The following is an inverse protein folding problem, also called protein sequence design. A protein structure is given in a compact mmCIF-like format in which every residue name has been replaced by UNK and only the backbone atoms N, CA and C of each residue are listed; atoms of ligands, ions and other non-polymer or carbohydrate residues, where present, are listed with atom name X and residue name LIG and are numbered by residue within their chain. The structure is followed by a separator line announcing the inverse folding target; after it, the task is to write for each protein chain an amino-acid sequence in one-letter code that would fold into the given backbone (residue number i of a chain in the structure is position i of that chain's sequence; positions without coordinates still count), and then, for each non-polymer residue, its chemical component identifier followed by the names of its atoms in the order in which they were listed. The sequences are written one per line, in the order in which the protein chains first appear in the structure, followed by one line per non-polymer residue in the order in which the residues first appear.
data_IF_289125666416
#
_entry.id   IF_289125666416
#
_cell.length_a   1.000
_cell.length_b   1.000
_cell.length_c   1.000
_cell.angle_alpha   90.00
_cell.angle_beta   90.00
_cell.angle_gamma   90.00
#
_symmetry.space_group_name_H-M   'P 1'
#
loop_
_entity.id
_entity.type
_entity.pdbx_description
1 polymer ?
#
# COMPACT_ATOMS: atom_id res chain seq x y z
N UNK A 1 26.95 -5.16 -18.74
CA UNK A 1 27.02 -4.92 -17.47
C UNK A 1 25.50 -4.72 -17.33
N UNK A 2 24.82 -5.37 -16.19
CA UNK A 2 23.89 -5.42 -15.75
C UNK A 2 23.40 -4.94 -14.29
N UNK A 3 22.26 -4.07 -14.00
CA UNK A 3 22.19 -3.94 -12.17
C UNK A 3 21.72 -4.95 -11.37
N UNK A 4 22.55 -5.11 -10.05
CA UNK A 4 22.16 -6.46 -9.57
C UNK A 4 20.61 -6.28 -8.98
N UNK A 5 20.01 -5.00 -8.53
CA UNK A 5 18.62 -4.70 -8.11
C UNK A 5 17.62 -4.60 -9.36
N UNK A 6 17.62 -4.19 -10.08
CA UNK A 6 16.95 -3.98 -11.13
C UNK A 6 16.76 -4.58 -12.49
N UNK A 7 17.71 -5.36 -12.81
CA UNK A 7 18.38 -5.75 -13.85
C UNK A 7 18.50 -5.07 -15.56
N UNK A 8 18.65 -3.61 -14.92
CA UNK A 8 18.64 -2.48 -16.02
C UNK A 8 19.80 -2.66 -16.75
N UNK A 9 20.09 -2.98 -18.01
CA UNK A 9 21.45 -3.58 -18.82
C UNK A 9 21.50 -1.90 -19.69
N UNK A 10 20.61 -0.63 -19.59
CA UNK A 10 21.19 -0.02 -20.53
C UNK A 10 22.23 0.95 -20.04
N UNK A 11 23.49 1.11 -20.72
CA UNK A 11 24.55 1.60 -20.46
C UNK A 11 24.40 3.32 -20.13
N UNK A 12 23.59 4.13 -20.47
CA UNK A 12 22.96 5.15 -20.45
C UNK A 12 22.44 5.64 -18.90
N UNK A 13 22.08 4.72 -18.07
CA UNK A 13 21.47 4.63 -16.41
C UNK A 13 22.79 3.63 -15.44
N UNK A 14 23.92 3.76 -16.61
CA UNK A 14 24.92 3.30 -15.54
C UNK A 14 26.46 4.03 -15.36
N UNK A 15 26.22 4.38 -14.72
CA UNK A 15 27.57 5.53 -14.22
C UNK A 15 28.38 5.17 -13.21
N UNK A 16 29.77 5.66 -13.78
CA UNK A 16 30.60 5.26 -13.43
C UNK A 16 31.56 6.69 -12.12
N UNK A 17 31.69 5.95 -10.73
CA UNK A 17 32.36 6.52 -9.83
C UNK A 17 33.56 5.87 -9.27
N UNK A 18 34.65 6.45 -8.90
CA UNK A 18 35.53 5.81 -8.11
C UNK A 18 35.88 4.15 -9.11
N UNK A 19 35.79 4.23 -10.19
CA UNK A 19 36.39 3.17 -10.97
C UNK A 19 35.22 2.08 -10.93
N UNK A 20 33.77 2.10 -10.33
CA UNK A 20 33.14 1.44 -10.26
C UNK A 20 31.46 1.32 -10.57
N UNK A 21 30.70 1.37 -11.26
CA UNK A 21 29.31 1.12 -11.95
C UNK A 21 28.41 1.04 -11.25
N UNK A 22 27.59 2.37 -11.19
CA UNK A 22 26.19 1.71 -10.18
C UNK A 22 25.24 2.67 -10.77
N UNK A 23 23.76 1.83 -10.85
CA UNK A 23 22.87 2.12 -11.52
C UNK A 23 22.16 3.24 -10.86
N UNK A 24 21.81 4.95 -11.94
CA UNK A 24 20.45 5.47 -11.38
C UNK A 24 19.16 5.45 -11.49
N UNK A 25 18.77 4.40 -11.96
CA UNK A 25 17.27 4.08 -11.90
C UNK A 25 16.98 3.82 -9.97
N UNK A 26 18.42 3.08 -9.47
CA UNK A 26 17.66 2.85 -8.23
C UNK A 26 18.70 3.76 -6.94
N UNK A 27 18.94 4.72 -7.29
CA UNK A 27 19.83 5.65 -7.02
C UNK A 27 19.09 6.70 -5.63
N UNK A 28 17.59 6.55 -5.39
CA UNK A 28 16.50 7.01 -4.97
C UNK A 28 16.17 5.68 -3.85
N UNK A 29 17.20 4.60 -4.04
CA UNK A 29 16.71 3.53 -2.67
C UNK A 29 17.99 3.03 -2.29
N UNK A 30 19.06 4.24 -2.29
CA UNK A 30 20.46 3.91 -2.62
C UNK A 30 21.41 3.37 -3.44
N UNK A 31 22.74 4.15 -3.20
CA UNK A 31 23.30 3.49 -4.69
C UNK A 31 23.42 1.93 -4.91
N UNK A 32 23.24 1.32 -6.07
CA UNK A 32 23.65 -0.24 -6.50
C UNK A 32 24.80 -0.31 -7.29
N UNK A 33 26.33 -0.82 -6.93
CA UNK A 33 27.00 -1.12 -7.38
C UNK A 33 26.70 -2.59 -8.41
N UNK A 34 27.14 -2.18 -9.67
CA UNK A 34 27.12 -3.30 -10.61
C UNK A 34 27.58 -5.00 -9.91
N UNK A 35 28.83 -4.83 -9.33
CA UNK A 35 29.51 -6.22 -8.58
C UNK A 35 28.95 -6.04 -7.77
N UNK A 36 27.87 -5.28 -6.53
CA UNK A 36 28.01 -5.81 -5.69
C UNK A 36 27.32 -6.80 -5.01
N UNK A 37 27.25 -8.07 -4.65
CA UNK A 37 26.92 -9.37 -4.51
C UNK A 37 25.45 -8.88 -3.44
N UNK A 38 24.79 -9.46 -3.46
CA UNK A 38 23.28 -9.24 -2.55
C UNK A 38 22.59 -10.72 -2.21
N UNK A 39 22.79 -10.56 -0.61
CA UNK A 39 21.78 -11.97 0.08
C UNK A 39 21.17 -11.24 1.03
N UNK A 40 19.85 -11.95 0.87
CA UNK A 40 18.86 -12.25 1.92
C UNK A 40 18.96 -12.87 3.34
N UNK A 41 18.84 -12.58 4.05
CA UNK A 41 19.01 -14.03 5.14
C UNK A 41 17.32 -14.34 5.36
N UNK A 42 17.55 -15.59 5.82
CA UNK A 42 16.31 -15.91 6.44
C UNK A 42 16.78 -16.39 7.97
N UNK A 43 15.79 -15.84 8.83
CA UNK A 43 15.77 -15.94 10.07
C UNK A 43 14.54 -17.09 10.72
N UNK A 44 14.98 -18.13 11.62
CA UNK A 44 13.82 -18.76 12.05
C UNK A 44 13.56 -18.36 13.89
N UNK A 45 12.37 -17.70 13.72
CA UNK A 45 11.94 -17.21 15.16
C UNK A 45 11.42 -18.33 16.05
N UNK A 46 11.49 -18.15 17.55
CA UNK A 46 10.46 -19.31 18.58
C UNK A 46 9.21 -19.73 17.68
N UNK A 47 8.83 -21.05 17.72
CA UNK A 47 7.20 -21.02 17.41
C UNK A 47 6.25 -20.97 18.68
N UNK A 48 6.10 -20.28 18.75
CA UNK A 48 5.05 -19.35 19.74
C UNK A 48 3.90 -19.07 18.73
N UNK A 49 2.64 -19.25 19.68
CA UNK A 49 1.51 -19.06 19.12
C UNK A 49 0.61 -17.74 19.24
N UNK A 50 0.32 -16.91 18.04
CA UNK A 50 0.06 -16.23 18.05
C UNK A 50 -1.28 -15.93 17.98
N UNK A 51 -2.39 -15.16 18.16
CA UNK A 51 -3.84 -14.85 18.10
C UNK A 51 -4.08 -13.36 17.60
N UNK A 52 -5.08 -13.11 17.04
CA UNK A 52 -5.71 -11.63 17.01
C UNK A 52 -7.22 -11.59 17.74
N UNK A 53 -7.44 -10.42 17.92
CA UNK A 53 -9.09 -10.07 18.17
C UNK A 53 -9.48 -8.88 17.03
N UNK A 54 -10.70 -9.46 16.79
CA UNK A 54 -11.03 -8.31 16.38
C UNK A 54 -12.60 -7.62 16.98
N UNK A 55 -12.64 -6.39 17.02
CA UNK A 55 -14.13 -6.18 17.88
C UNK A 55 -15.57 -6.20 17.24
N UNK A 56 -15.47 -7.07 15.75
CA UNK A 56 -16.70 -7.27 14.99
C UNK A 56 -16.30 -8.61 14.37
N UNK A 57 -17.58 -9.04 13.73
CA UNK A 57 -16.95 -10.55 13.56
C UNK A 57 -16.84 -10.27 11.47
N UNK A 58 -16.09 -10.67 11.18
CA UNK A 58 -15.70 -10.53 9.63
C UNK A 58 -17.23 -11.47 8.81
N UNK A 59 -17.47 -11.19 7.71
CA UNK A 59 -18.96 -11.34 7.13
C UNK A 59 -18.52 -12.82 5.87
N UNK A 60 -19.62 -13.67 5.84
CA UNK A 60 -19.07 -15.05 5.12
C UNK A 60 -18.31 -14.62 4.05
N UNK A 61 -18.51 -14.19 3.60
CA UNK A 61 -17.19 -13.81 2.44
C UNK A 61 -15.76 -13.45 2.55
N UNK A 62 -15.75 -12.66 3.60
CA UNK A 62 -14.23 -12.18 3.99
C UNK A 62 -13.80 -13.79 4.80
N UNK A 63 -14.38 -14.50 5.73
CA UNK A 63 -14.20 -15.97 6.62
C UNK A 63 -13.33 -16.86 5.49
N UNK A 64 -14.34 -17.02 4.03
CA UNK A 64 -13.89 -17.49 3.35
C UNK A 64 -12.98 -16.87 2.69
N UNK A 65 -12.32 -16.09 2.38
CA UNK A 65 -11.36 -15.58 1.61
C UNK A 65 -9.70 -15.76 2.43
N UNK A 66 -9.81 -15.53 4.06
CA UNK A 66 -9.42 -15.02 5.01
C UNK A 66 -8.49 -16.95 5.01
N UNK A 67 -9.83 -17.80 4.86
CA UNK A 67 -9.17 -19.39 5.25
C UNK A 67 -8.48 -20.07 3.69
N UNK A 68 -8.83 -19.16 2.58
CA UNK A 68 -8.62 -19.41 1.80
C UNK A 68 -6.83 -19.02 1.30
N UNK A 69 -6.50 -17.85 1.85
CA UNK A 69 -5.41 -16.94 2.08
C UNK A 69 -4.42 -18.04 2.84
N UNK A 70 -4.76 -18.46 4.14
CA UNK A 70 -4.12 -20.10 4.88
C UNK A 70 -3.89 -20.84 4.24
N UNK A 71 -4.62 -21.51 3.05
CA UNK A 71 -4.74 -22.85 2.52
C UNK A 71 -3.38 -22.65 1.23
N UNK A 72 -3.58 -21.21 0.13
CA UNK A 72 -2.75 -20.53 -0.47
C UNK A 72 -1.42 -20.66 0.15
N UNK A 73 -1.10 -19.91 1.14
CA UNK A 73 0.19 -20.15 2.18
C UNK A 73 0.73 -21.29 2.61
N UNK A 74 0.02 -22.40 2.93
CA UNK A 74 0.37 -23.70 3.26
C UNK A 74 1.12 -24.00 1.83
N UNK A 75 0.14 -24.34 0.90
CA UNK A 75 0.51 -24.86 -0.59
C UNK A 75 1.55 -23.91 -1.30
N UNK A 76 2.20 -22.75 -0.88
CA UNK A 76 3.24 -21.98 -1.09
C UNK A 76 3.03 -21.39 -2.79
N UNK A 77 1.41 -20.99 -2.33
CA UNK A 77 1.28 -20.27 -3.85
C UNK A 77 0.56 -18.66 -3.76
N UNK A 78 1.45 -18.02 -4.02
CA UNK A 78 0.62 -16.47 -4.18
C UNK A 78 -0.25 -16.02 -4.11
N UNK A 79 -0.96 -14.88 -3.79
CA UNK A 79 -2.32 -14.48 -3.72
C UNK A 79 -2.23 -13.07 -4.25
N UNK A 80 -3.60 -13.09 -4.90
CA UNK A 80 -3.87 -11.87 -5.59
C UNK A 80 -5.52 -11.35 -5.02
N UNK A 81 -5.51 -10.79 -4.29
CA UNK A 81 -6.98 -10.19 -4.13
C UNK A 81 -7.63 -9.00 -4.50
N UNK A 82 -8.54 -9.30 -5.64
CA UNK A 82 -9.24 -7.90 -6.17
C UNK A 82 -10.23 -7.59 -5.11
N UNK A 83 -10.32 -6.32 -4.31
CA UNK A 83 -11.35 -6.16 -3.53
C UNK A 83 -11.79 -4.59 -3.51
N UNK A 84 -13.10 -3.86 -3.70
CA UNK A 84 -13.74 -3.66 -3.46
C UNK A 84 -13.25 -2.51 -2.46
N UNK A 85 -13.31 -0.78 -2.48
CA UNK A 85 -13.13 -0.57 -1.65
C UNK A 85 -13.98 -0.48 -0.22
N UNK A 86 -13.44 -0.47 0.58
CA UNK A 86 -14.28 -0.03 2.19
C UNK A 86 -15.20 -2.19 2.47
N UNK A 87 -14.10 -2.97 1.60
CA UNK A 87 -14.61 -4.22 2.02
C UNK A 87 -13.98 -4.70 3.29
N UNK A 88 -13.45 -4.16 3.74
CA UNK A 88 -12.22 -4.74 5.29
C UNK A 88 -11.21 -5.82 4.67
N UNK A 89 -10.15 -5.50 3.35
CA UNK A 89 -9.46 -5.90 2.99
C UNK A 89 -7.98 -6.10 4.33
N UNK A 90 -7.79 -5.35 4.99
CA UNK A 90 -7.02 -5.69 6.33
C UNK A 90 -7.32 -6.41 6.86
N UNK A 91 -8.45 -7.03 7.52
CA UNK A 91 -8.89 -7.86 8.56
C UNK A 91 -8.57 -9.11 8.07
N UNK A 92 -9.08 -9.34 6.07
CA UNK A 92 -8.92 -11.11 6.05
C UNK A 92 -7.72 -11.80 5.90
N UNK A 93 -6.34 -10.75 6.13
CA UNK A 93 -5.09 -11.46 6.05
C UNK A 93 -4.36 -12.06 7.32
N UNK A 94 -5.21 -11.47 8.95
CA UNK A 94 -5.12 -11.31 9.94
C UNK A 94 -4.65 -12.84 10.29
N UNK A 95 -5.71 -13.53 9.64
CA UNK A 95 -5.43 -14.63 9.95
C UNK A 95 -4.22 -15.65 9.55
N UNK A 96 -3.65 -15.47 8.53
CA UNK A 96 -2.34 -15.85 7.63
C UNK A 96 -1.31 -15.26 8.03
N UNK A 97 -1.31 -14.12 8.79
CA UNK A 97 -0.18 -13.69 9.62
C UNK A 97 -0.08 -14.45 10.83
N UNK A 98 -1.18 -14.34 11.41
CA UNK A 98 -0.95 -15.48 12.84
C UNK A 98 -0.66 -16.61 12.43
N UNK A 99 -0.88 -17.92 11.43
CA UNK A 99 -0.22 -18.64 11.14
C UNK A 99 1.27 -18.27 11.14
N UNK A 100 1.73 -17.68 9.74
CA UNK A 100 2.75 -17.48 9.76
C UNK A 100 3.80 -17.30 11.26
N UNK A 101 3.41 -16.28 11.96
CA UNK A 101 3.89 -15.73 13.48
C UNK A 101 4.08 -16.78 13.82
N UNK A 102 3.04 -17.86 13.97
CA UNK A 102 2.93 -19.08 14.88
C UNK A 102 3.86 -20.10 14.45
N UNK A 103 4.54 -20.18 13.20
CA UNK A 103 5.43 -21.21 12.67
C UNK A 103 6.56 -21.08 12.70
N UNK A 104 7.22 -19.55 13.66
CA UNK A 104 8.21 -18.71 13.36
C UNK A 104 9.05 -18.05 12.43
N UNK A 105 7.81 -17.67 11.27
CA UNK A 105 8.26 -17.03 9.95
C UNK A 105 7.94 -15.45 10.17
N UNK A 106 8.94 -15.17 9.33
CA UNK A 106 8.76 -13.62 9.41
C UNK A 106 7.99 -12.73 8.87
N UNK A 107 6.88 -11.88 8.71
CA UNK A 107 6.00 -11.55 8.10
C UNK A 107 6.17 -9.67 8.01
N UNK A 108 5.45 -9.43 6.61
CA UNK A 108 5.76 -7.98 6.19
C UNK A 108 4.45 -7.38 5.92
N UNK A 109 4.00 -6.23 6.14
CA UNK A 109 2.91 -5.39 5.64
C UNK A 109 3.33 -4.36 4.57
N UNK A 110 3.64 -4.17 3.73
CA UNK A 110 3.71 -3.05 3.01
C UNK A 110 2.58 -1.90 2.36
N UNK A 111 2.89 -0.50 2.71
CA UNK A 111 1.99 0.02 1.88
C UNK A 111 2.42 1.12 1.48
N UNK A 112 2.14 1.58 0.46
CA UNK A 112 2.57 3.02 -0.45
C UNK A 112 3.08 4.51 0.59
N UNK A 113 1.88 4.56 1.38
CA UNK A 113 1.57 5.93 2.05
C UNK A 113 2.22 5.94 3.58
N UNK A 114 2.64 6.59 4.16
CA UNK A 114 3.27 6.46 5.27
C UNK A 114 2.17 7.11 6.55
N UNK A 115 1.12 8.16 5.83
CA UNK A 115 -0.04 8.31 6.63
C UNK A 115 -1.01 6.82 6.93
N UNK A 116 -1.31 5.92 5.94
CA UNK A 116 -1.44 4.78 5.86
C UNK A 116 -0.99 3.25 6.70
N UNK A 117 0.34 3.45 7.12
CA UNK A 117 1.23 3.18 7.79
C UNK A 117 0.64 3.20 9.24
N UNK A 118 1.15 4.79 9.60
CA UNK A 118 0.76 4.83 10.74
C UNK A 118 -0.49 4.23 11.39
N UNK A 119 -1.75 4.37 10.53
CA UNK A 119 -3.31 4.02 10.82
C UNK A 119 -3.35 2.52 10.66
N UNK A 120 -2.12 1.87 9.89
CA UNK A 120 -2.85 0.31 10.37
C UNK A 120 -1.65 -0.11 11.01
N UNK A 121 -0.60 0.48 11.50
CA UNK A 121 0.27 0.06 12.64
C UNK A 121 -0.71 0.23 14.23
N UNK A 122 -1.62 1.47 14.40
CA UNK A 122 -2.03 1.54 15.44
C UNK A 122 -3.32 0.33 15.72
N UNK A 123 -3.97 -0.04 14.46
CA UNK A 123 -5.34 -1.08 14.25
C UNK A 123 -4.46 -2.02 14.70
N UNK A 124 -3.28 -2.56 13.82
CA UNK A 124 -2.88 -4.10 14.05
C UNK A 124 -2.47 -4.14 15.09
N UNK A 125 -1.70 -2.97 16.39
CA UNK A 125 -1.22 -3.18 17.11
C UNK A 125 -2.56 -3.21 18.50
N UNK A 126 -3.83 -3.16 18.72
CA UNK A 126 -4.42 -3.22 18.87
C UNK A 126 -5.27 -4.90 18.53
N UNK A 127 -4.95 -5.51 17.76
CA UNK A 127 -6.03 -6.44 17.29
C UNK A 127 -4.75 -7.11 17.70
N UNK A 128 -3.40 -7.35 17.73
CA UNK A 128 -2.40 -8.01 17.86
C UNK A 128 -1.46 -8.13 19.08
N UNK A 129 -2.43 -7.72 20.36
CA UNK A 129 -2.18 -6.92 21.65
C UNK A 129 -0.53 -7.54 22.49
N UNK A 130 -0.57 -9.24 21.68
CA UNK A 130 0.39 -9.75 22.11
C UNK A 130 1.65 -9.92 21.48
N UNK A 131 1.73 -9.29 20.61
CA UNK A 131 3.00 -9.27 19.54
C UNK A 131 3.31 -8.35 19.34
N UNK A 132 5.04 -8.33 19.57
CA UNK A 132 5.82 -6.86 19.28
C UNK A 132 5.74 -7.01 17.65
N UNK A 133 5.64 -5.75 17.33
CA UNK A 133 5.16 -5.11 15.99
C UNK A 133 6.12 -4.29 15.47
N UNK A 134 7.37 -4.64 14.70
CA UNK A 134 7.83 -3.20 13.88
C UNK A 134 7.17 -2.06 13.29
N UNK A 135 7.99 -0.87 12.53
CA UNK A 135 7.29 -0.05 12.28
C UNK A 135 8.40 1.15 11.56
N UNK A 136 8.30 0.90 9.84
CA UNK A 136 9.24 1.33 9.59
C UNK A 136 8.46 2.64 8.10
N UNK A 137 8.81 3.93 8.32
CA UNK A 137 8.18 4.53 7.08
C UNK A 137 8.93 5.80 7.34
N UNK A 138 9.21 7.31 6.19
CA UNK A 138 10.26 8.03 5.95
C UNK A 138 10.62 8.67 7.16
N UNK A 139 11.09 8.45 7.72
CA UNK A 139 11.94 9.48 9.53
C UNK A 139 11.56 8.94 10.28
N UNK A 140 11.03 7.79 10.56
CA UNK A 140 10.46 6.65 11.51
C UNK A 140 10.83 5.39 11.70
N UNK A 141 11.17 4.95 12.48
CA UNK A 141 11.22 3.34 12.90
C UNK A 141 11.61 3.16 14.08
N UNK A 142 11.12 1.45 14.71
CA UNK A 142 10.70 1.07 15.92
C UNK A 142 10.74 -0.54 15.48
N UNK A 143 11.66 -1.07 17.02
CA UNK A 143 11.13 -2.91 16.67
C UNK A 143 11.61 -3.35 15.26
N UNK A 144 12.81 -2.80 14.51
CA UNK A 144 13.25 -3.59 13.45
C UNK A 144 13.68 -5.06 13.49
N UNK A 145 13.97 -5.70 14.72
CA UNK A 145 13.74 -7.20 14.70
C UNK A 145 13.18 -7.88 14.96
N UNK A 146 12.37 -7.18 14.81
CA UNK A 146 10.12 -8.14 15.16
C UNK A 146 10.11 -8.84 13.82
N UNK A 147 9.43 -9.92 14.59
CA UNK A 147 8.77 -10.58 13.81
C UNK A 147 7.76 -10.67 12.74
N UNK A 148 7.13 -9.63 12.86
CA UNK A 148 6.11 -9.16 12.12
C UNK A 148 6.24 -7.20 11.78
N UNK A 149 6.58 -7.39 10.59
CA UNK A 149 7.21 -5.80 10.54
C UNK A 149 5.98 -4.96 9.31
N UNK A 150 5.18 -3.80 9.88
CA UNK A 150 4.62 -2.76 9.32
C UNK A 150 5.53 -1.60 8.39
N UNK A 151 5.83 -1.52 7.14
CA UNK A 151 6.69 -0.30 6.52
C UNK A 151 6.09 0.31 5.21
N UNK A 152 6.57 1.27 4.73
CA UNK A 152 5.95 1.38 3.37
C UNK A 152 6.84 0.79 2.38
N UNK A 153 6.56 0.71 1.51
CA UNK A 153 6.79 -0.16 -0.04
C UNK A 153 8.06 0.50 -0.27
N UNK A 154 8.74 1.99 -0.22
CA UNK A 154 9.43 2.49 -0.12
C UNK A 154 10.92 2.46 0.71
N UNK A 155 10.45 1.49 2.19
CA UNK A 155 11.33 1.44 3.16
C UNK A 155 11.83 -0.08 2.83
N UNK A 156 11.24 -0.91 1.55
CA UNK A 156 11.37 -1.92 1.58
C UNK A 156 13.20 -2.20 1.62
N UNK A 157 13.50 -1.72 1.22
CA UNK A 157 15.02 -1.94 0.54
C UNK A 157 16.17 -1.62 1.66
N UNK A 158 16.09 -1.48 2.91
CA UNK A 158 16.59 -1.38 3.86
C UNK A 158 16.72 -2.81 4.54
N UNK A 159 15.90 -3.84 3.92
CA UNK A 159 15.75 -5.17 4.31
C UNK A 159 16.46 -6.16 3.16
N UNK A 160 16.62 -5.56 2.03
CA UNK A 160 16.91 -6.31 0.71
C UNK A 160 18.52 -6.95 0.61
N UNK A 161 19.51 -6.86 1.55
CA UNK A 161 20.83 -7.32 2.19
C UNK A 161 20.34 -7.64 3.71
N UNK A 162 19.31 -8.27 4.17
CA UNK A 162 19.39 -8.48 5.54
C UNK A 162 18.62 -10.03 5.69
N UNK A 163 17.83 -9.57 6.44
CA UNK A 163 16.48 -10.77 6.80
C UNK A 163 15.56 -10.23 6.14
N UNK A 164 15.36 -11.58 5.18
CA UNK A 164 13.92 -11.22 4.47
C UNK A 164 12.83 -12.00 5.00
N UNK A 165 11.69 -12.16 4.54
CA UNK A 165 10.67 -11.78 4.66
C UNK A 165 9.95 -13.64 3.96
N UNK A 166 8.98 -14.40 5.17
CA UNK A 166 8.58 -15.53 4.90
C UNK A 166 7.09 -15.62 4.08
N UNK A 167 6.65 -14.24 4.98
CA UNK A 167 5.28 -13.72 4.15
C UNK A 167 5.35 -12.54 3.94
N UNK A 168 4.64 -12.03 3.00
CA UNK A 168 4.67 -10.25 2.82
C UNK A 168 3.96 -9.81 1.91
N UNK A 169 3.06 -9.32 2.68
CA UNK A 169 1.43 -8.66 2.34
C UNK A 169 1.62 -7.40 1.57
N UNK A 170 1.39 -7.12 0.44
CA UNK A 170 1.19 -5.43 -0.31
C UNK A 170 0.08 -4.75 -0.47
N UNK A 171 -0.57 -3.89 0.61
CA UNK A 171 -1.53 -3.88 0.05
C UNK A 171 -1.59 -2.44 -0.79
N UNK A 172 -2.88 -1.71 -1.80
CA UNK A 172 -2.51 -0.79 -2.88
C UNK A 172 -1.39 -0.93 -3.48
N UNK A 173 -1.21 -1.91 -4.39
CA UNK A 173 -0.28 -2.58 -5.45
C UNK A 173 -0.70 -1.79 -6.35
N UNK A 174 -1.90 -1.44 -7.10
CA UNK A 174 -2.20 -0.39 -7.63
C UNK A 174 -2.06 1.43 -7.90
N UNK A 175 -1.56 1.48 -6.60
CA UNK A 175 -1.49 2.99 -6.70
C UNK A 175 0.12 3.23 -6.44
N UNK A 176 0.05 4.53 -6.77
CA UNK A 176 1.63 5.20 -6.66
C UNK A 176 2.41 5.14 -5.59
N UNK A 177 3.35 5.18 -5.04
CA UNK A 177 4.39 4.79 -6.41
C UNK A 177 4.70 3.28 -6.91
N UNK A 178 4.28 2.23 -6.12
CA UNK A 178 4.08 0.66 -6.90
C UNK A 178 3.74 0.49 -8.26
N UNK A 179 2.78 0.73 -8.22
CA UNK A 179 2.37 0.26 -9.71
C UNK A 179 3.14 1.18 -10.46
N UNK A 180 3.20 -0.08 -11.26
CA UNK A 180 4.61 -0.16 -12.93
C UNK A 180 5.86 0.21 -12.63
N UNK A 181 6.10 0.47 -11.08
CA UNK A 181 7.50 0.79 -10.65
C UNK A 181 8.42 -0.41 -10.36
N UNK A 182 8.81 -0.76 -11.76
CA UNK A 182 9.95 -2.25 -12.53
C UNK A 182 11.06 -1.93 -10.50
N UNK A 183 11.65 -1.07 -10.61
CA UNK A 183 12.74 -0.95 -8.87
C UNK A 183 11.68 -1.23 -7.96
N UNK A 184 10.64 -1.26 -7.16
CA UNK A 184 10.12 -1.38 -6.38
C UNK A 184 9.74 -2.87 -5.87
N UNK A 185 8.92 -3.33 -7.43
CA UNK A 185 8.64 -4.88 -7.91
C UNK A 185 10.00 -5.71 -7.20
N UNK A 186 11.34 -5.13 -8.06
CA UNK A 186 12.27 -6.06 -7.60
C UNK A 186 12.59 -5.97 -6.36
N UNK A 187 12.79 -5.07 -5.33
CA UNK A 187 12.99 -4.69 -3.97
C UNK A 187 12.30 -5.86 -3.30
N UNK A 188 10.88 -5.34 -3.70
CA UNK A 188 9.41 -6.63 -3.00
C UNK A 188 10.16 -8.18 -3.59
N UNK A 189 10.18 -8.77 -4.36
CA UNK A 189 10.55 -9.75 -4.78
C UNK A 189 11.81 -10.32 -4.26
N UNK A 190 13.09 -9.21 -3.98
CA UNK A 190 14.20 -9.67 -3.07
C UNK A 190 13.92 -9.94 -1.91
N UNK A 191 13.06 -9.00 -1.56
CA UNK A 191 12.77 -9.17 0.04
C UNK A 191 11.87 -10.20 0.35
N UNK A 192 11.20 -10.90 -0.25
CA UNK A 192 10.33 -11.84 -0.05
C UNK A 192 10.85 -13.73 -0.66
N UNK A 193 11.17 -13.89 0.74
CA UNK A 193 11.83 -15.23 0.62
C UNK A 193 10.87 -16.72 0.75
N UNK A 194 9.35 -16.12 0.73
CA UNK A 194 8.26 -17.51 0.54
C UNK A 194 7.50 -16.89 -0.28
N UNK A 195 6.29 -16.50 0.47
CA UNK A 195 4.73 -16.38 -0.35
C UNK A 195 4.43 -14.71 -0.44
N UNK A 196 3.92 -14.44 -1.39
CA UNK A 196 3.63 -12.93 -1.26
C UNK A 196 1.81 -12.71 -1.06
N UNK A 197 1.24 -11.99 -0.79
CA UNK A 197 -0.26 -11.59 -1.21
C UNK A 197 -0.23 -10.22 -1.60
N UNK A 198 -0.91 -9.55 -2.71
CA UNK A 198 -1.23 -8.44 -2.94
C UNK A 198 -2.73 -8.12 -3.09
N UNK A 199 -2.93 -6.96 -2.30
CA UNK A 199 -4.28 -7.07 -1.99
C UNK A 199 -4.76 -5.36 -2.81
N UNK A 200 -5.67 -5.15 -3.90
CA UNK A 200 -5.93 -4.57 -4.66
C UNK A 200 -7.54 -3.75 -4.98
N UNK A 201 -7.74 -2.81 -5.20
CA UNK A 201 -9.51 -2.47 -5.43
C UNK A 201 -8.96 -2.43 -7.12
N UNK A 202 -8.43 -2.36 -7.86
CA UNK A 202 -8.16 -2.70 -9.56
C UNK A 202 -7.02 -3.39 -9.98
N UNK A 203 -7.42 -4.16 -10.69
CA UNK A 203 -6.16 -5.29 -11.50
C UNK A 203 -6.53 -4.57 -12.97
N UNK A 204 -5.22 -4.37 -13.68
CA UNK A 204 -5.29 -4.68 -15.23
C UNK A 204 -4.78 -6.50 -15.68
N UNK A 205 -5.48 -7.29 -16.78
CA UNK A 205 -5.60 -8.98 -16.64
C UNK A 205 -3.57 -8.98 -16.52
N UNK A 206 -2.68 -8.13 -17.25
CA UNK A 206 -1.90 -7.93 -17.32
C UNK A 206 -0.71 -8.34 -15.94
N UNK A 207 -1.16 -8.04 -14.85
CA UNK A 207 -0.97 -8.00 -13.98
C UNK A 207 -0.58 -9.05 -13.00
N UNK A 208 -1.61 -10.52 -13.72
CA UNK A 208 -1.72 -11.62 -12.90
C UNK A 208 -0.28 -12.34 -13.09
N UNK A 209 0.57 -12.82 -12.55
CA UNK A 209 1.96 -13.33 -12.85
C UNK A 209 1.76 -14.77 -12.32
N UNK A 210 0.55 -15.85 -12.37
CA UNK A 210 0.69 -17.27 -11.65
C UNK A 210 0.29 -16.87 -10.30
N UNK A 211 -0.19 -15.93 -9.49
CA UNK A 211 -0.77 -15.63 -8.51
C UNK A 211 -2.20 -16.30 -8.40
N UNK A 212 -2.80 -16.64 -7.38
CA UNK A 212 -4.11 -17.39 -7.10
C UNK A 212 -4.93 -15.90 -7.38
N UNK A 213 -6.24 -15.83 -8.00
CA UNK A 213 -6.91 -14.62 -8.16
C UNK A 213 -8.11 -15.21 -7.15
N UNK A 214 -8.33 -14.32 -6.23
CA UNK A 214 -9.61 -14.47 -5.15
C UNK A 214 -10.25 -12.76 -5.26
N UNK A 215 -11.37 -13.01 -5.31
CA UNK A 215 -12.63 -12.05 -5.49
C UNK A 215 -13.28 -11.49 -4.11
N UNK A 216 -13.38 -10.39 -3.62
CA UNK A 216 -14.17 -9.60 -2.86
C UNK A 216 -15.14 -8.65 -3.40
N UNK A 217 -15.74 -8.72 -3.85
CA UNK A 217 -17.12 -7.89 -4.57
C UNK A 217 -17.90 -7.05 -3.82
N UNK A 218 -18.05 -7.34 -2.42
CA UNK A 218 -18.92 -6.76 -1.24
C UNK A 218 -18.54 -6.17 -0.32
N UNK A 219 -19.01 -4.80 -0.13
CA UNK A 219 -18.71 -3.96 0.98
C UNK A 219 -19.35 -4.75 2.53
N UNK A 220 -18.59 -4.69 3.53
CA UNK A 220 -18.80 -5.54 4.82
C UNK A 220 -20.21 -5.17 5.11
N UNK A 221 -20.61 -3.79 5.29
CA UNK A 221 -21.97 -3.01 5.30
C UNK A 221 -22.99 -3.43 4.41
N UNK A 222 -22.84 -4.35 3.14
CA UNK A 222 -23.90 -4.14 1.97
C UNK A 222 -24.16 -2.97 1.73
N UNK A 223 -23.68 -1.96 1.39
CA UNK A 223 -24.36 -0.96 0.45
C UNK A 223 -23.33 -1.42 -0.98
N UNK A 224 -24.43 -0.67 -1.70
CA UNK A 224 -23.81 -0.71 -3.36
C UNK A 224 -22.43 0.77 -2.88
N UNK A 225 -21.57 0.43 -4.60
CA UNK A 225 -20.65 1.30 -4.50
C UNK A 225 -21.57 2.37 -4.89
N UNK A 226 -21.43 4.27 -4.69
CA UNK A 226 -21.42 4.94 -5.84
C UNK A 226 -21.37 4.82 -7.26
N UNK A 227 -22.06 4.73 -7.53
CA UNK A 227 -22.03 4.80 -9.13
C UNK A 227 -22.10 6.57 -9.60
N UNK A 228 -20.61 7.22 -10.45
CA UNK A 228 -20.36 8.31 -10.54
C UNK A 228 -21.31 9.40 -11.43
N UNK A 229 -22.27 10.09 -11.76
CA UNK A 229 -22.62 10.43 -13.03
C UNK A 229 -22.14 11.06 -13.70
N UNK A 230 -22.01 11.04 -15.06
CA UNK A 230 -20.94 11.83 -16.33
C UNK A 230 -21.55 12.76 -16.86
N UNK A 231 -21.24 13.67 -16.57
CA UNK A 231 -21.71 15.27 -17.05
C UNK A 231 -20.89 16.00 -17.95
N UNK A 232 -20.76 15.75 -19.40
CA UNK A 232 -20.05 16.09 -19.72
C UNK A 232 -20.45 17.53 -20.37
N UNK A 233 -19.37 18.66 -19.89
CA UNK A 233 -20.20 20.21 -20.32
C UNK A 233 -19.06 20.79 -20.30
N UNK A 234 -18.82 22.34 -21.20
CA UNK A 234 -17.90 22.66 -21.56
C UNK A 234 -17.31 23.32 -20.11
N UNK A 235 -15.99 24.24 -19.75
CA UNK A 235 -15.49 24.54 -18.58
C UNK A 235 -16.30 26.19 -18.04
N UNK A 236 -16.85 26.56 -18.88
CA UNK A 236 -17.82 27.78 -17.75
C UNK A 236 -19.02 27.03 -17.68
N UNK A 237 -19.48 25.88 -17.93
CA UNK A 237 -20.81 25.24 -17.68
C UNK A 237 -20.52 24.70 -16.35
N UNK A 238 -19.71 23.70 -16.57
CA UNK A 238 -19.05 23.00 -15.29
C UNK A 238 -19.06 23.79 -14.04
N UNK A 239 -18.37 25.30 -13.97
CA UNK A 239 -18.63 26.25 -12.88
C UNK A 239 -19.74 26.41 -12.88
N UNK A 240 -20.48 26.91 -13.26
CA UNK A 240 -21.58 27.41 -13.18
C UNK A 240 -22.77 25.79 -12.04
N UNK A 241 -22.56 24.92 -12.91
CA UNK A 241 -23.59 23.46 -12.33
C UNK A 241 -22.99 23.09 -10.94
N UNK A 242 -21.33 23.79 -10.52
CA UNK A 242 -21.19 23.05 -9.54
C UNK A 242 -21.47 24.85 -8.49
N UNK A 243 -21.99 26.07 -8.53
CA UNK A 243 -22.54 27.17 -7.94
C UNK A 243 -24.23 26.59 -7.79
N UNK A 244 -24.62 25.92 -8.56
CA UNK A 244 -26.01 25.31 -8.68
C UNK A 244 -26.30 24.46 -7.56
N UNK A 245 -25.14 23.38 -7.82
CA UNK A 245 -25.04 22.19 -7.28
C UNK A 245 -25.20 22.82 -5.25
N UNK A 246 -23.82 23.45 -4.93
CA UNK A 246 -23.62 24.32 -3.92
C UNK A 246 -24.95 24.81 -2.93
N UNK A 247 -25.37 26.23 -4.21
CA UNK A 247 -26.61 26.01 -3.47
C UNK A 247 -27.61 25.75 -3.65
N UNK A 248 -28.34 24.71 -4.10
CA UNK A 248 -29.47 23.90 -4.24
C UNK A 248 -29.25 22.20 -2.89
N UNK A 249 -28.28 21.75 -2.88
CA UNK A 249 -27.99 20.69 -1.87
C UNK A 249 -27.88 20.86 -0.51
N UNK A 250 -27.75 21.76 -0.03
CA UNK A 250 -27.80 21.65 1.61
C UNK A 250 -26.95 21.12 2.13
N UNK A 251 -26.08 20.47 1.65
CA UNK A 251 -24.82 19.28 1.97
C UNK A 251 -23.60 19.55 2.21
N UNK A 252 -22.86 19.03 3.21
CA UNK A 252 -21.62 18.94 3.04
C UNK A 252 -20.72 18.80 1.76
N UNK A 253 -20.57 19.24 0.48
CA UNK A 253 -19.59 19.07 -0.71
C UNK A 253 -18.08 18.80 -0.45
N UNK A 254 -17.87 18.12 -0.96
CA UNK A 254 -16.47 17.64 -1.06
C UNK A 254 -15.97 18.40 -2.76
N UNK A 255 -14.84 18.81 -3.61
CA UNK A 255 -14.72 18.57 -4.82
C UNK A 255 -13.16 18.44 -5.24
N UNK A 256 -13.39 17.60 -5.89
CA UNK A 256 -11.98 17.54 -6.39
C UNK A 256 -11.36 17.48 -7.64
N UNK A 257 -10.06 18.37 -7.85
CA UNK A 257 -9.53 19.02 -8.72
C UNK A 257 -8.32 18.69 -8.87
N UNK A 258 -7.96 18.18 -10.08
CA UNK A 258 -6.98 17.91 -10.83
C UNK A 258 -5.61 18.79 -10.36
N UNK A 259 -5.63 20.04 -10.22
CA UNK A 259 -4.20 20.70 -9.62
C UNK A 259 -4.56 21.91 -8.78
N UNK A 260 -3.42 22.20 -8.12
CA UNK A 260 -3.64 22.67 -6.75
C UNK A 260 -3.89 24.30 -6.97
N UNK A 261 -3.35 24.78 -8.18
CA UNK A 261 -4.06 25.52 -9.44
C UNK A 261 -5.09 26.14 -9.30
N UNK A 262 -6.27 25.14 -9.71
CA UNK A 262 -7.81 25.07 -9.76
C UNK A 262 -8.01 25.34 -8.73
N UNK A 263 -7.38 24.63 -7.59
CA UNK A 263 -7.87 24.89 -6.05
C UNK A 263 -8.13 26.30 -5.85
N UNK A 264 -6.98 26.94 -6.21
CA UNK A 264 -6.92 28.50 -5.44
C UNK A 264 -7.79 29.06 -6.11
N UNK A 265 -8.07 28.96 -8.08
CA UNK A 265 -9.18 29.48 -8.36
C UNK A 265 -10.59 29.24 -7.98
N UNK A 266 -11.27 27.81 -7.57
CA UNK A 266 -12.09 27.62 -7.05
C UNK A 266 -12.41 28.05 -5.59
N UNK A 267 -11.94 28.46 -4.93
CA UNK A 267 -11.63 29.24 -3.40
C UNK A 267 -11.69 30.69 -4.03
N UNK A 268 -10.98 30.93 -4.35
CA UNK A 268 -11.08 32.79 -5.06
C UNK A 268 -12.68 32.82 -5.10
N UNK A 269 -12.93 32.21 -6.10
CA UNK A 269 -13.98 32.74 -7.03
C UNK A 269 -15.36 32.44 -5.83
N UNK A 270 -15.40 31.27 -5.79
CA UNK A 270 -16.98 31.22 -4.65
C UNK A 270 -16.60 31.39 -3.10
N UNK A 271 -15.81 31.63 -2.61
CA UNK A 271 -15.33 32.17 -1.25
C UNK A 271 -16.48 33.44 -1.23
N UNK A 272 -17.19 34.52 -1.78
CA UNK A 272 -18.10 35.30 -2.07
C UNK A 272 -19.40 34.77 -1.93
N UNK A 273 -19.34 33.46 -2.52
CA UNK A 273 -21.19 32.89 -2.39
C UNK A 273 -21.74 31.78 -1.09
N UNK A 274 -20.07 31.38 -0.61
CA UNK A 274 -20.27 29.99 0.12
C UNK A 274 -18.68 29.82 0.97
N UNK A 275 -19.13 29.69 2.34
CA UNK A 275 -17.91 29.07 3.02
C UNK A 275 -17.13 27.82 2.15
N UNK A 276 -16.16 28.08 1.59
CA UNK A 276 -15.25 27.20 1.64
C UNK A 276 -13.59 27.04 1.89
N UNK A 277 -13.15 25.85 1.75
CA UNK A 277 -11.64 25.52 2.07
C UNK A 277 -11.07 24.82 1.17
N UNK A 278 -9.76 25.49 0.18
CA UNK A 278 -8.99 24.48 -0.14
C UNK A 278 -7.88 23.59 0.70
N UNK A 279 -8.14 22.76 0.32
CA UNK A 279 -7.07 21.26 0.88
C UNK A 279 -6.16 21.09 -0.28
N UNK A 280 -4.79 20.86 -0.29
CA UNK A 280 -3.35 20.90 -1.07
C UNK A 280 -2.49 19.81 0.05
N UNK A 281 -1.60 19.31 -0.58
CA UNK A 281 -0.63 18.61 -0.52
C UNK A 281 0.90 19.41 0.15
N UNK A 282 0.30 21.27 -0.21
CA UNK A 282 1.12 22.14 0.58
C UNK A 282 0.99 23.01 1.22
N UNK A 283 0.26 22.83 1.97
CA UNK A 283 -0.76 23.25 3.15
C UNK A 283 -0.62 22.53 4.86
N UNK A 284 0.43 23.14 5.56
CA UNK A 284 0.74 22.47 6.69
C UNK A 284 -0.73 22.23 7.52
N UNK A 285 -1.32 22.89 7.48
CA UNK A 285 -3.12 23.03 8.28
C UNK A 285 -4.25 22.13 7.89
N UNK A 286 -3.73 21.08 7.01
CA UNK A 286 -5.07 20.39 6.10
C UNK A 286 -5.16 19.10 7.12
N UNK A 287 -4.80 18.61 7.79
CA UNK A 287 -5.11 17.63 8.86
C UNK A 287 -6.06 18.00 9.89
N UNK A 288 -6.56 18.96 10.48
CA UNK A 288 -7.48 19.60 10.87
C UNK A 288 -9.40 19.67 10.93
N UNK A 289 -8.91 19.81 8.88
CA UNK A 289 -10.44 20.22 8.22
C UNK A 289 -10.70 19.00 7.44
N UNK A 290 -10.66 17.70 7.93
CA UNK A 290 -11.47 16.96 7.32
C UNK A 290 -11.91 15.80 8.37
N UNK A 291 -12.31 16.46 9.50
CA UNK A 291 -12.82 15.90 10.89
C UNK A 291 -14.37 16.14 11.13
#
# INVERSE_FOLDING_TARGET
MQCPRCHNTNLQHLYKVNGQYYCRECISFHRVYVKQERFTKKIQYPLIYHHYQLDFELSRQQKKISQKLVENYQQKKNSLVLAVCGSGKTEIVYEVICYALSQGQRVCFCIPRKELVKELYERICQSFSHTVIGVLYGGYQQNLDAQFIICTMHQLYKFENDIGFDLMIADEVDAFPFYQNRVLNEIFTRCCLGNYIKLSATFASEDIQGEELLFMNRRYHGYDLPVPQMILSPSFLQKLILVLLILFMHKKIIVYVPTVAIVYQLVHTLRSIVDIEGVSSHHPHNQKTIQ
#
